data_IF_486376525603
#
_entry.id   IF_486376525603
#
_cell.length_a   1.000
_cell.length_b   1.000
_cell.length_c   1.000
_cell.angle_alpha   90.00
_cell.angle_beta   90.00
_cell.angle_gamma   90.00
#
_symmetry.space_group_name_H-M   'P 1'
#
loop_
_entity.id
_entity.type
_entity.pdbx_description
1 polymer ?
#
# COMPACT_ATOMS: atom_id res chain seq x y z
N UNK A 1 -0.32 3.92 -78.92
CA UNK A 1 -1.27 3.51 -77.94
C UNK A 1 -1.08 3.80 -76.50
N UNK A 2 -0.96 4.75 -75.72
CA UNK A 2 -0.02 4.48 -74.49
C UNK A 2 -0.87 5.56 -73.29
N UNK A 3 -1.61 4.54 -72.53
CA UNK A 3 -2.59 4.58 -71.71
C UNK A 3 -1.68 4.91 -70.18
N UNK A 4 -1.34 5.79 -69.91
CA UNK A 4 -0.97 6.42 -68.73
C UNK A 4 -2.10 5.92 -67.35
N UNK A 5 -1.66 5.14 -66.67
CA UNK A 5 -2.33 4.60 -65.12
C UNK A 5 -2.15 5.76 -64.43
N UNK A 6 -2.54 6.72 -63.34
CA UNK A 6 -2.95 7.11 -62.79
C UNK A 6 -3.42 6.65 -61.33
N UNK A 7 -2.29 6.53 -60.83
CA UNK A 7 -1.89 6.05 -59.28
C UNK A 7 -2.34 7.02 -58.37
N UNK A 8 -3.07 7.84 -58.45
CA UNK A 8 -3.04 9.18 -57.30
C UNK A 8 -4.37 8.83 -56.29
N UNK A 9 -2.92 9.09 -54.97
CA UNK A 9 -3.47 10.24 -53.90
C UNK A 9 -4.80 9.28 -53.34
N UNK A 10 -4.65 8.22 -52.56
CA UNK A 10 -5.76 7.80 -52.15
C UNK A 10 -5.39 6.57 -50.29
N UNK A 11 -4.08 7.51 -49.66
CA UNK A 11 -3.39 6.92 -48.88
C UNK A 11 -2.68 7.96 -48.14
N UNK A 12 -2.60 9.23 -47.68
CA UNK A 12 -2.61 10.44 -47.01
C UNK A 12 -3.55 10.15 -45.39
N UNK A 13 -4.79 10.34 -45.96
CA UNK A 13 -5.94 9.95 -44.96
C UNK A 13 -5.69 9.20 -44.09
N UNK A 14 -5.75 7.70 -44.38
CA UNK A 14 -6.37 6.52 -43.65
C UNK A 14 -4.44 6.74 -42.51
N UNK A 15 -3.53 7.07 -43.03
CA UNK A 15 -2.81 7.05 -42.31
C UNK A 15 -2.37 8.11 -41.19
N UNK A 16 -3.00 9.37 -40.86
CA UNK A 16 -3.63 10.30 -40.07
C UNK A 16 -4.44 9.54 -39.06
N UNK A 17 -5.18 8.99 -39.58
CA UNK A 17 -6.01 8.06 -38.49
C UNK A 17 -5.54 6.80 -38.05
N UNK A 18 -4.54 5.95 -38.02
CA UNK A 18 -3.82 5.19 -37.47
C UNK A 18 -2.42 5.91 -36.45
N UNK A 19 -2.28 7.23 -36.72
CA UNK A 19 -1.47 8.31 -35.87
C UNK A 19 -2.22 8.20 -34.84
N UNK A 20 -3.27 8.78 -35.40
CA UNK A 20 -4.62 9.35 -34.28
C UNK A 20 -4.88 8.43 -33.64
N UNK A 21 -4.99 6.88 -33.39
CA UNK A 21 -5.65 5.97 -33.05
C UNK A 21 -4.93 5.29 -31.81
N UNK A 22 -3.34 5.58 -32.58
CA UNK A 22 -2.24 5.42 -31.45
C UNK A 22 -1.56 6.15 -30.89
N UNK A 23 -2.00 7.44 -30.99
CA UNK A 23 -1.58 8.45 -30.27
C UNK A 23 -2.63 8.23 -28.96
N UNK A 24 -3.79 7.87 -28.98
CA UNK A 24 -4.56 8.01 -28.07
C UNK A 24 -4.21 6.69 -27.06
N UNK A 25 -4.53 6.04 -27.68
CA UNK A 25 -3.69 4.57 -26.65
C UNK A 25 -2.71 4.92 -26.02
N UNK A 26 -1.46 5.36 -26.49
CA UNK A 26 -0.58 5.66 -26.01
C UNK A 26 -1.02 6.94 -24.44
N UNK A 27 -1.49 7.58 -24.56
CA UNK A 27 -1.79 8.62 -23.68
C UNK A 27 -2.30 7.98 -22.75
N UNK A 28 -3.82 7.49 -23.44
CA UNK A 28 -4.67 6.59 -22.74
C UNK A 28 -3.73 5.62 -21.72
N UNK A 29 -2.84 5.00 -22.07
CA UNK A 29 -2.07 4.35 -21.41
C UNK A 29 -1.27 5.02 -20.26
N UNK A 30 -0.62 5.96 -20.69
CA UNK A 30 0.83 6.92 -19.83
C UNK A 30 -0.19 7.46 -18.66
N UNK A 31 -1.82 7.60 -18.93
CA UNK A 31 -2.34 8.25 -17.95
C UNK A 31 -2.72 7.19 -16.92
N UNK A 32 -3.46 6.34 -17.28
CA UNK A 32 -3.63 4.79 -16.82
C UNK A 32 -2.49 4.56 -15.45
N UNK A 33 -1.25 4.10 -15.97
CA UNK A 33 0.05 4.23 -15.18
C UNK A 33 -0.06 5.02 -14.12
N UNK A 34 -0.01 6.62 -14.66
CA UNK A 34 0.18 7.50 -13.62
C UNK A 34 -0.74 7.30 -12.54
N UNK A 35 -2.08 7.21 -12.81
CA UNK A 35 -3.17 7.15 -11.59
C UNK A 35 -2.92 5.71 -10.98
N UNK A 36 -2.55 4.71 -11.45
CA UNK A 36 -2.11 3.97 -10.74
C UNK A 36 -0.70 3.94 -9.56
N UNK A 37 -0.12 4.85 -10.44
CA UNK A 37 1.35 4.97 -9.32
C UNK A 37 1.07 6.38 -8.33
N UNK A 38 0.04 7.30 -8.57
CA UNK A 38 -0.30 7.54 -7.09
C UNK A 38 -1.34 7.46 -6.41
N UNK A 39 -2.47 6.27 -7.00
CA UNK A 39 -3.47 5.14 -5.93
C UNK A 39 -2.69 4.92 -5.04
N UNK A 40 -3.05 5.23 -3.77
CA UNK A 40 -2.64 4.50 -2.55
C UNK A 40 -4.14 3.28 -2.76
N UNK A 41 -3.71 2.46 -2.18
CA UNK A 41 -4.75 1.05 -1.98
C UNK A 41 -5.86 1.59 -0.83
N UNK A 42 -7.16 1.37 -1.57
CA UNK A 42 -8.47 2.20 -0.88
C UNK A 42 -8.61 1.57 0.68
N UNK A 43 -7.73 0.67 0.84
CA UNK A 43 -7.39 -0.20 2.48
C UNK A 43 -6.47 0.59 3.33
N UNK A 44 -5.96 1.36 2.70
CA UNK A 44 -5.27 1.97 3.71
C UNK A 44 -5.18 3.21 4.32
N UNK A 45 -5.97 3.19 5.50
CA UNK A 45 -6.29 4.66 6.08
C UNK A 45 -6.07 3.89 7.53
N UNK A 46 -4.77 4.52 7.89
CA UNK A 46 -3.97 4.97 9.43
C UNK A 46 -5.36 5.58 10.33
N UNK A 47 -5.70 4.92 11.37
CA UNK A 47 -6.41 5.29 12.39
C UNK A 47 -5.64 6.69 12.85
N UNK A 48 -6.34 7.98 13.29
CA UNK A 48 -5.47 9.11 13.75
C UNK A 48 -5.71 8.12 15.59
N UNK A 49 -4.72 8.46 16.23
CA UNK A 49 -4.60 8.50 17.99
C UNK A 49 -5.51 9.75 18.41
N UNK A 50 -6.81 9.90 19.15
CA UNK A 50 -6.97 10.97 19.82
C UNK A 50 -5.90 11.54 20.70
N UNK A 51 -5.27 10.80 21.15
CA UNK A 51 -4.14 11.72 22.15
C UNK A 51 -3.28 10.86 21.87
N UNK A 52 -2.17 11.05 20.95
CA UNK A 52 -0.92 10.91 20.53
C UNK A 52 0.36 10.54 22.00
N UNK A 53 -0.09 11.92 23.59
CA UNK A 53 1.55 11.76 24.13
C UNK A 53 0.81 10.97 25.19
N UNK A 54 -0.44 9.62 24.82
CA UNK A 54 -0.62 8.97 26.08
C UNK A 54 -0.35 7.79 25.24
N UNK A 55 -0.02 7.11 26.31
CA UNK A 55 0.18 5.28 26.02
C UNK A 55 -1.05 4.80 25.58
N UNK A 56 -1.23 3.84 25.04
CA UNK A 56 -2.45 3.06 24.17
C UNK A 56 -3.86 2.76 25.50
N UNK A 57 -4.58 3.35 25.22
CA UNK A 57 -5.67 2.52 26.36
C UNK A 57 -5.73 0.90 26.21
N UNK A 58 -5.61 0.71 25.11
CA UNK A 58 -5.49 -0.66 24.57
C UNK A 58 -4.39 -1.67 24.94
N UNK A 59 -3.08 -0.94 25.42
CA UNK A 59 -2.00 -1.92 25.77
C UNK A 59 -2.48 -1.90 27.40
N UNK A 60 -2.97 -0.97 28.15
CA UNK A 60 -2.92 -0.68 29.44
C UNK A 60 -4.10 -1.35 30.19
N UNK A 61 -5.15 -1.47 29.31
CA UNK A 61 -6.36 -1.51 30.12
C UNK A 61 -6.73 -3.05 29.37
N UNK A 62 -6.47 -3.40 28.60
CA UNK A 62 -6.72 -4.93 27.65
C UNK A 62 -5.31 -5.67 27.99
N UNK A 63 -4.52 -5.50 26.92
CA UNK A 63 -3.24 -6.55 26.56
C UNK A 63 -2.64 -6.62 28.05
N UNK A 64 -1.82 -5.56 28.52
CA UNK A 64 -1.27 -5.62 30.00
C UNK A 64 -1.75 -6.44 30.95
N UNK A 65 -3.18 -6.78 31.14
CA UNK A 65 -3.51 -7.38 32.03
C UNK A 65 -3.87 -8.98 31.89
N UNK A 66 -4.28 -9.14 30.74
CA UNK A 66 -4.56 -10.36 30.00
C UNK A 66 -3.67 -10.90 30.20
N UNK A 67 -2.10 -10.33 29.83
CA UNK A 67 -0.99 -11.00 29.95
C UNK A 67 -0.36 -11.36 31.38
N UNK A 68 -0.86 -10.34 32.17
CA UNK A 68 0.02 -10.76 33.30
C UNK A 68 -0.70 -11.27 34.53
N UNK A 69 -2.34 -11.72 33.98
CA UNK A 69 -2.61 -12.89 34.25
C UNK A 69 -2.23 -14.02 34.19
N UNK A 70 -2.41 -14.36 32.86
CA UNK A 70 -2.16 -15.70 31.97
C UNK A 70 -0.26 -16.11 32.88
N UNK A 71 -0.01 -15.23 32.69
CA UNK A 71 1.49 -15.21 32.89
C UNK A 71 1.43 -15.71 34.60
N UNK A 72 0.94 -15.04 35.71
CA UNK A 72 0.45 -15.74 36.67
C UNK A 72 -0.13 -16.93 37.17
N UNK A 73 -0.89 -17.67 36.08
CA UNK A 73 -1.18 -18.81 36.30
C UNK A 73 -0.58 -20.00 36.09
N UNK A 74 0.87 -19.53 35.39
CA UNK A 74 1.93 -20.40 35.20
C UNK A 74 1.32 -21.67 34.00
N UNK A 75 -0.03 -21.40 33.57
CA UNK A 75 -0.62 -22.49 32.55
C UNK A 75 -0.58 -21.79 31.37
N UNK A 76 -0.71 -22.86 30.14
CA UNK A 76 -1.07 -22.19 28.66
C UNK A 76 -2.34 -21.22 28.92
N UNK A 77 -1.90 -19.96 28.51
CA UNK A 77 -3.27 -18.99 28.44
C UNK A 77 -3.50 -18.58 27.02
N UNK A 78 -4.66 -18.27 26.61
CA UNK A 78 -5.00 -17.94 25.10
C UNK A 78 -4.94 -16.05 25.66
N UNK A 79 -4.83 -15.59 24.15
CA UNK A 79 -4.72 -14.01 24.20
C UNK A 79 -5.02 -13.86 23.07
N UNK A 80 -6.07 -12.67 22.98
CA UNK A 80 -6.96 -12.84 21.57
C UNK A 80 -6.62 -10.66 21.25
N UNK A 81 -5.91 -10.75 20.61
CA UNK A 81 -5.46 -9.41 20.01
C UNK A 81 -6.17 -9.01 19.10
N UNK A 82 -6.59 -7.98 18.76
CA UNK A 82 -7.44 -6.97 18.15
C UNK A 82 -6.99 -6.08 17.24
N UNK A 83 -7.03 -6.31 15.86
CA UNK A 83 -6.93 -5.09 14.80
C UNK A 83 -6.62 -3.66 15.14
N UNK A 84 -7.86 -3.34 15.56
CA UNK A 84 -7.95 -2.31 16.22
C UNK A 84 -6.96 -1.16 17.42
N UNK A 85 -7.05 -2.80 18.23
CA UNK A 85 -6.65 -2.05 19.26
C UNK A 85 -4.55 -2.19 18.59
N UNK A 86 -3.86 -2.86 17.88
CA UNK A 86 -2.79 -2.74 17.43
C UNK A 86 -2.58 -1.90 16.33
N UNK A 87 -3.34 -1.30 16.05
CA UNK A 87 -3.37 0.06 14.89
C UNK A 87 -3.66 1.33 15.88
N UNK A 88 -4.19 1.09 16.89
CA UNK A 88 -4.54 2.28 18.22
C UNK A 88 -2.58 2.51 18.95
N UNK A 89 -1.86 1.08 18.83
CA UNK A 89 -0.99 1.35 19.79
C UNK A 89 0.46 2.23 18.24
N UNK A 90 0.10 1.62 17.21
CA UNK A 90 0.68 1.95 16.27
C UNK A 90 0.48 3.15 15.62
N UNK A 91 -0.32 3.75 15.62
CA UNK A 91 -0.57 5.29 15.52
C UNK A 91 -0.57 6.33 16.34
N UNK A 92 -0.02 5.95 17.82
CA UNK A 92 0.48 6.87 18.57
C UNK A 92 2.35 6.72 18.87
N UNK A 93 2.80 5.74 17.73
CA UNK A 93 4.33 6.22 17.46
C UNK A 93 4.82 7.30 16.47
N UNK A 94 6.14 7.58 17.19
CA UNK A 94 6.06 8.79 16.19
C UNK A 94 6.33 8.50 15.09
N UNK A 95 6.12 9.07 13.81
CA UNK A 95 5.52 9.06 12.50
C UNK A 95 5.79 10.22 11.99
N UNK A 96 6.00 10.76 10.86
CA UNK A 96 6.45 9.46 9.80
C UNK A 96 8.22 9.52 10.30
N UNK A 97 8.66 8.10 10.10
CA UNK A 97 10.37 7.53 10.62
C UNK A 97 11.12 7.95 9.62
N UNK A 98 12.47 8.53 9.66
CA UNK A 98 13.27 8.71 8.46
C UNK A 98 14.08 7.80 8.66
N UNK A 99 14.60 7.17 7.38
CA UNK A 99 15.91 6.09 7.58
C UNK A 99 16.42 6.36 6.68
N UNK A 100 17.49 6.75 6.40
CA UNK A 100 18.81 7.74 5.67
C UNK A 100 18.00 8.14 4.22
N UNK A 101 17.91 7.53 3.70
CA UNK A 101 17.20 7.60 2.51
C UNK A 101 15.33 7.48 1.93
N UNK A 102 14.77 6.98 3.13
CA UNK A 102 13.58 6.51 3.17
C UNK A 102 13.26 6.94 4.31
N UNK A 103 11.55 7.79 3.79
CA UNK A 103 10.47 7.92 4.55
C UNK A 103 9.47 6.94 5.21
N UNK A 104 9.32 5.99 6.47
CA UNK A 104 8.42 5.49 6.45
C UNK A 104 7.20 6.26 7.04
N UNK A 105 5.85 5.94 6.73
CA UNK A 105 4.56 6.81 7.43
C UNK A 105 4.05 5.61 8.28
N UNK A 106 2.97 6.03 8.86
CA UNK A 106 1.91 5.60 9.60
C UNK A 106 2.19 3.69 9.12
N UNK A 107 2.21 2.58 10.01
CA UNK A 107 2.26 1.39 9.44
C UNK A 107 0.49 1.15 10.08
N UNK A 108 0.09 0.47 9.61
CA UNK A 108 -1.11 -0.27 9.87
C UNK A 108 -1.28 -1.99 9.55
N UNK A 109 -2.02 -2.49 10.60
CA UNK A 109 -2.12 -3.81 10.05
C UNK A 109 -3.09 -4.35 10.40
N UNK A 110 -3.65 -5.58 9.20
CA UNK A 110 -4.83 -5.74 8.89
C UNK A 110 -4.65 -7.26 8.78
N UNK A 111 -5.69 -7.96 9.32
CA UNK A 111 -5.79 -9.40 9.86
C UNK A 111 -6.60 -10.15 9.01
N UNK A 112 -6.34 -11.27 8.49
CA UNK A 112 -7.10 -11.58 7.42
C UNK A 112 -7.21 -12.89 8.05
N UNK A 113 -7.51 -14.39 7.34
CA UNK A 113 -8.36 -15.47 7.93
C UNK A 113 -6.63 -15.85 7.68
N UNK A 114 -6.14 -16.45 8.46
CA UNK A 114 -4.79 -17.59 8.63
C UNK A 114 -3.67 -16.28 8.56
N UNK A 115 -3.75 -14.95 7.82
CA UNK A 115 -2.07 -13.82 7.57
C UNK A 115 -2.49 -12.70 8.49
N UNK A 116 -1.41 -12.02 9.08
CA UNK A 116 -1.49 -11.05 9.44
C UNK A 116 -0.74 -10.22 8.05
N UNK A 117 -1.44 -8.93 8.00
CA UNK A 117 -0.28 -7.96 6.71
C UNK A 117 0.04 -6.52 7.69
N UNK A 118 0.85 -6.31 7.51
CA UNK A 118 1.76 -5.11 8.02
C UNK A 118 1.85 -4.35 6.54
N UNK A 119 1.09 -3.13 6.72
CA UNK A 119 1.26 -1.62 5.26
C UNK A 119 1.66 -0.39 5.96
N UNK A 120 3.20 -0.12 5.31
CA UNK A 120 3.49 1.38 5.81
C UNK A 120 3.42 1.94 4.78
N UNK A 121 3.52 3.39 4.28
CA UNK A 121 3.92 4.02 3.37
C UNK A 121 5.06 4.41 3.16
N UNK A 122 5.73 4.00 2.03
CA UNK A 122 7.46 4.23 2.02
C UNK A 122 7.19 5.51 0.76
N UNK A 123 8.06 6.40 1.39
CA UNK A 123 9.25 7.78 0.00
C UNK A 123 10.30 7.40 0.17
N UNK A 124 10.80 7.05 -0.75
CA UNK A 124 12.05 6.71 -1.07
C UNK A 124 12.89 7.97 -2.17
N UNK A 125 13.84 8.98 -1.41
CA UNK A 125 14.54 9.57 -2.47
C UNK A 125 13.98 9.32 -3.97
N UNK A 126 13.11 10.15 -4.51
CA UNK A 126 12.60 10.48 -6.38
C UNK A 126 11.95 9.21 -6.37
N UNK A 127 11.48 8.09 -5.57
CA UNK A 127 10.33 7.37 -6.02
C UNK A 127 9.62 6.95 -4.56
N UNK A 128 8.44 7.01 -4.90
CA UNK A 128 6.69 6.65 -4.07
C UNK A 128 7.03 6.04 -4.29
N UNK A 129 7.44 4.68 -4.01
CA UNK A 129 6.59 2.97 -3.93
C UNK A 129 6.51 2.36 -2.56
N UNK A 130 5.15 2.24 -2.63
CA UNK A 130 4.41 0.76 -1.77
C UNK A 130 5.23 0.01 -0.98
N UNK A 131 4.73 -0.32 0.14
CA UNK A 131 4.19 -1.80 1.01
C UNK A 131 5.95 -2.71 0.53
N UNK A 132 6.41 -2.56 1.95
CA UNK A 132 7.30 -3.74 2.08
C UNK A 132 6.16 -5.17 2.80
N UNK A 133 5.98 -6.07 1.94
CA UNK A 133 5.52 -6.95 2.02
C UNK A 133 6.39 -7.91 2.61
N UNK A 134 6.89 -8.38 3.98
CA UNK A 134 7.38 -9.17 4.21
C UNK A 134 7.02 -10.56 3.82
N UNK A 135 8.50 -10.79 3.18
CA UNK A 135 8.23 -12.22 3.37
C UNK A 135 8.23 -13.07 4.56
N UNK A 136 7.02 -13.42 5.33
CA UNK A 136 6.79 -14.71 6.10
C UNK A 136 7.16 -15.46 4.91
N UNK A 137 8.16 -16.09 5.53
CA UNK A 137 8.99 -17.26 5.13
C UNK A 137 8.43 -17.84 5.95
N UNK A 138 8.26 -18.75 6.30
CA UNK A 138 7.76 -20.02 7.48
C UNK A 138 9.11 -19.87 8.05
N UNK A 139 9.15 -19.92 9.27
CA UNK A 139 10.40 -19.60 10.22
C UNK A 139 10.31 -21.16 11.15
N UNK A 140 9.90 -22.09 9.83
CA UNK A 140 9.91 -23.84 10.37
C UNK A 140 10.96 -24.33 9.49
N UNK A 141 12.20 -24.71 9.67
CA UNK A 141 12.55 -25.63 9.60
C UNK A 141 13.61 -26.30 10.62
#
# INVERSE_FOLDING_TARGET
MNRKKNIAGKSKSRWKLYIAIAAVIVIGGLAGVWGLLHSSPPAYRPVAAENPEEVSPYLTHRLAPDFYNGVQLNEPFEMVIEQDGVNDILSRGVWPQQFDEMTVGIPMVVFEAGTVHLMSRVDYYGATCKTLRNAAEPFWR
#
